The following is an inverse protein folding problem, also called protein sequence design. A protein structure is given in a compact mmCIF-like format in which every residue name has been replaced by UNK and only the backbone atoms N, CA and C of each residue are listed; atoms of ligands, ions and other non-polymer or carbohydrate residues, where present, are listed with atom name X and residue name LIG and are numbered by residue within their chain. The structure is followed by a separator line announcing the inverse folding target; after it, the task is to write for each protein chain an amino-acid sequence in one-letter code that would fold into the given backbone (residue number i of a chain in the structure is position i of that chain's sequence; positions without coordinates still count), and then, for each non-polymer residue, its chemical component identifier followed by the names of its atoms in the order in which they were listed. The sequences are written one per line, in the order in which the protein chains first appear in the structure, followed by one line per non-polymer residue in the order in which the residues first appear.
data_IF_240318085764
#
_entry.id   IF_240318085764
#
_cell.length_a   1.000
_cell.length_b   1.000
_cell.length_c   1.000
_cell.angle_alpha   90.00
_cell.angle_beta   90.00
_cell.angle_gamma   90.00
#
_symmetry.space_group_name_H-M   'P 1'
#
loop_
_entity.id
_entity.type
_entity.pdbx_description
1 polymer ?
#
# COMPACT_ATOMS: atom_id res chain seq x y z
N UNK A 1 10.17 30.72 -66.80
CA UNK A 1 10.65 29.40 -65.90
C UNK A 1 9.99 29.93 -64.15
N UNK A 2 9.11 29.27 -63.81
CA UNK A 2 7.83 29.96 -62.82
C UNK A 2 8.54 29.48 -61.51
N UNK A 3 8.22 30.26 -60.53
CA UNK A 3 7.76 29.95 -59.02
C UNK A 3 9.59 29.75 -58.08
N UNK A 4 9.72 30.67 -57.69
CA UNK A 4 10.00 30.59 -56.12
C UNK A 4 8.83 29.89 -55.45
N UNK A 5 9.88 28.94 -54.41
CA UNK A 5 9.01 27.88 -53.72
C UNK A 5 10.01 27.96 -52.71
N UNK A 6 9.59 29.15 -52.06
CA UNK A 6 9.91 29.31 -50.05
C UNK A 6 8.65 29.10 -49.89
N UNK A 7 8.24 27.91 -49.18
CA UNK A 7 7.22 27.61 -48.37
C UNK A 7 7.26 26.17 -47.64
N UNK A 8 7.73 27.13 -45.97
CA UNK A 8 7.06 26.81 -44.86
C UNK A 8 7.73 25.59 -43.98
N UNK A 9 8.76 25.26 -43.37
CA UNK A 9 8.73 25.13 -41.89
C UNK A 9 7.81 23.56 -41.95
N UNK A 10 8.43 22.33 -42.00
CA UNK A 10 8.18 21.41 -40.94
C UNK A 10 8.82 21.68 -39.55
N UNK A 11 8.74 22.77 -38.56
CA UNK A 11 9.23 22.43 -37.08
C UNK A 11 8.72 21.36 -36.99
N UNK A 12 9.23 20.06 -36.70
CA UNK A 12 9.28 19.21 -36.09
C UNK A 12 8.88 19.27 -34.65
N UNK A 13 7.56 19.44 -34.33
CA UNK A 13 7.45 19.78 -32.78
C UNK A 13 8.18 18.50 -32.05
N UNK A 14 9.20 19.38 -31.24
CA UNK A 14 9.96 18.54 -30.55
C UNK A 14 9.19 17.79 -29.72
N UNK A 15 9.87 16.06 -29.12
CA UNK A 15 9.87 15.73 -27.85
C UNK A 15 8.20 14.72 -27.65
N UNK A 16 7.97 14.09 -28.43
CA UNK A 16 7.27 13.09 -27.91
C UNK A 16 6.68 12.93 -26.54
N UNK A 17 5.48 13.38 -26.15
CA UNK A 17 4.04 13.86 -25.38
C UNK A 17 4.26 12.38 -24.86
N UNK A 18 4.89 11.88 -24.31
CA UNK A 18 5.04 10.11 -23.27
C UNK A 18 3.71 10.82 -22.69
N UNK A 19 2.79 9.88 -23.08
CA UNK A 19 1.31 10.15 -22.34
C UNK A 19 1.88 9.80 -20.86
N UNK A 20 1.21 10.42 -20.18
CA UNK A 20 1.92 10.30 -18.36
C UNK A 20 1.54 9.18 -18.61
N UNK A 21 2.17 8.02 -18.62
CA UNK A 21 1.72 6.44 -17.71
C UNK A 21 2.19 6.87 -16.75
N UNK A 22 0.95 6.97 -15.54
CA UNK A 22 0.86 6.23 -14.77
C UNK A 22 0.58 4.77 -15.27
N UNK A 23 1.60 4.00 -14.92
CA UNK A 23 1.85 2.30 -15.36
C UNK A 23 1.31 1.96 -14.67
N UNK A 24 -0.22 1.22 -14.56
CA UNK A 24 -1.05 0.82 -13.85
C UNK A 24 0.13 0.06 -12.48
N UNK A 25 1.39 -0.52 -12.92
CA UNK A 25 2.26 -1.25 -11.85
C UNK A 25 2.77 -0.53 -11.15
N UNK A 26 3.11 0.63 -10.96
CA UNK A 26 3.91 1.82 -10.25
C UNK A 26 3.12 2.23 -9.69
N UNK A 27 1.54 2.75 -10.23
CA UNK A 27 0.51 2.71 -8.61
C UNK A 27 0.24 1.77 -8.00
N UNK A 28 0.03 0.74 -8.67
CA UNK A 28 -0.02 -0.43 -7.78
C UNK A 28 0.70 -0.83 -6.96
N UNK A 29 2.51 -0.48 -7.00
CA UNK A 29 3.36 -0.74 -6.11
C UNK A 29 3.46 -0.42 -4.55
N UNK A 30 2.79 1.24 -5.18
CA UNK A 30 2.75 2.48 -4.02
C UNK A 30 1.31 2.27 -3.38
N UNK A 31 0.37 1.62 -3.78
CA UNK A 31 -0.94 1.53 -3.17
C UNK A 31 -0.77 -0.09 -2.61
N UNK A 32 -0.09 -1.03 -2.59
CA UNK A 32 0.53 -2.10 -1.38
C UNK A 32 0.59 -1.47 -0.43
N UNK A 33 1.97 -0.69 -0.45
CA UNK A 33 2.63 -0.26 0.44
C UNK A 33 1.64 0.41 1.77
N UNK A 34 1.58 1.34 0.86
CA UNK A 34 0.45 2.48 1.63
C UNK A 34 -0.34 1.34 2.39
N UNK A 35 -1.19 0.72 1.87
CA UNK A 35 -2.29 -0.11 2.40
C UNK A 35 -1.71 -1.11 3.29
N UNK A 36 -0.45 -1.64 3.08
CA UNK A 36 0.32 -2.74 4.16
C UNK A 36 0.67 -1.73 5.43
N UNK A 37 1.39 -0.55 5.17
CA UNK A 37 1.76 0.27 6.13
C UNK A 37 0.54 0.79 7.36
N UNK A 38 -0.87 1.08 6.37
CA UNK A 38 -1.92 1.30 7.05
C UNK A 38 -2.73 0.32 7.69
N UNK A 39 -2.40 -0.69 7.46
CA UNK A 39 -2.98 -1.94 8.21
C UNK A 39 -1.99 -2.22 9.43
N UNK A 40 -0.55 -2.13 9.54
CA UNK A 40 0.43 -1.89 10.33
C UNK A 40 0.11 -0.96 11.26
N UNK A 41 -0.78 0.41 11.05
CA UNK A 41 -0.96 1.33 11.94
C UNK A 41 -2.42 1.04 12.65
N UNK A 42 -3.38 0.78 11.94
CA UNK A 42 -4.41 0.34 12.42
C UNK A 42 -4.72 -0.79 13.69
N UNK A 43 -4.40 -1.97 13.29
CA UNK A 43 -4.52 -3.48 13.91
C UNK A 43 -3.87 -3.11 15.27
N UNK A 44 -2.47 -2.77 15.65
CA UNK A 44 -1.92 -2.69 16.97
C UNK A 44 -3.07 -1.75 17.97
N UNK A 45 -3.61 -0.46 17.47
CA UNK A 45 -4.62 0.46 18.10
C UNK A 45 -5.55 -0.73 18.17
N UNK A 46 -6.21 -1.24 17.16
CA UNK A 46 -7.07 -1.95 17.68
C UNK A 46 -7.03 -3.05 18.71
N UNK A 47 -6.32 -3.48 18.86
CA UNK A 47 -5.38 -5.29 19.92
C UNK A 47 -5.75 -4.02 21.02
N UNK A 48 -5.10 -2.62 21.19
CA UNK A 48 -5.16 -2.25 22.36
C UNK A 48 -7.08 -2.17 23.28
N UNK A 49 -7.45 -1.72 21.89
CA UNK A 49 -8.61 -1.34 22.03
C UNK A 49 -9.82 -2.49 22.63
N UNK A 50 -9.08 -3.94 22.05
CA UNK A 50 -9.93 -4.81 22.38
C UNK A 50 -9.85 -5.70 23.95
N UNK A 51 -8.36 -5.26 24.28
CA UNK A 51 -7.39 -6.00 25.61
C UNK A 51 -8.19 -5.20 26.55
N UNK A 52 -8.42 -3.65 26.55
CA UNK A 52 -9.46 -2.75 27.20
C UNK A 52 -10.72 -2.81 27.34
N UNK A 53 -11.37 -3.57 26.63
CA UNK A 53 -12.95 -3.61 26.58
C UNK A 53 -13.16 -4.49 28.39
N UNK A 54 -13.54 -4.43 28.93
CA UNK A 54 -14.03 -5.26 30.02
C UNK A 54 -15.23 -6.84 29.95
N UNK A 55 -15.47 -6.88 28.46
CA UNK A 55 -15.91 -8.01 27.80
C UNK A 55 -14.94 -9.17 27.34
N UNK A 56 -13.96 -8.89 27.26
CA UNK A 56 -12.83 -9.71 26.80
C UNK A 56 -12.23 -10.49 28.37
N UNK A 57 -12.29 -9.81 29.33
CA UNK A 57 -12.43 -10.77 29.96
C UNK A 57 -13.48 -11.25 31.36
N UNK A 58 -13.46 -12.55 31.63
CA UNK A 58 -14.60 -13.06 32.34
C UNK A 58 -15.26 -11.95 33.72
N UNK A 59 -14.08 -11.58 34.43
CA UNK A 59 -13.89 -10.88 35.56
C UNK A 59 -14.65 -9.37 35.57
N UNK A 60 -14.85 -9.02 34.03
CA UNK A 60 -15.52 -8.16 33.84
C UNK A 60 -14.29 -6.39 33.89
N UNK A 61 -13.04 -7.34 34.72
CA UNK A 61 -12.26 -6.07 34.49
C UNK A 61 -11.01 -6.51 33.89
N UNK A 62 -10.51 -5.38 33.30
CA UNK A 62 -9.13 -5.47 32.34
C UNK A 62 -8.04 -6.43 33.17
N UNK A 63 -7.50 -7.38 32.75
CA UNK A 63 -6.18 -8.37 32.58
C UNK A 63 -6.46 -8.89 33.53
N UNK A 64 -8.17 -9.33 34.48
CA UNK A 64 -8.39 -10.17 35.28
C UNK A 64 -9.48 -11.30 35.19
N UNK A 65 -9.33 -12.45 35.29
CA UNK A 65 -10.15 -13.80 34.88
C UNK A 65 -9.30 -14.17 33.92
N UNK A 66 -10.29 -15.06 33.60
CA UNK A 66 -10.12 -15.88 32.24
C UNK A 66 -10.36 -14.91 30.58
N UNK A 67 -9.38 -15.17 29.16
CA UNK A 67 -10.26 -14.84 28.23
C UNK A 67 -11.33 -14.51 28.36
N UNK A 68 -11.97 -14.25 27.11
CA UNK A 68 -13.49 -15.01 26.87
C UNK A 68 -13.26 -15.23 24.93
N UNK A 69 -14.08 -15.71 24.87
CA UNK A 69 -14.65 -16.02 23.24
C UNK A 69 -14.15 -14.52 22.56
N UNK A 70 -14.94 -13.35 22.84
CA UNK A 70 -14.63 -12.90 21.82
C UNK A 70 -13.27 -11.66 22.18
N UNK A 71 -12.42 -12.00 23.51
CA UNK A 71 -10.91 -11.62 23.09
C UNK A 71 -10.34 -12.55 21.97
N UNK A 72 -10.46 -13.76 22.04
CA UNK A 72 -9.43 -14.78 20.94
C UNK A 72 -10.68 -14.56 19.63
N UNK A 73 -11.26 -14.43 19.43
CA UNK A 73 -11.92 -14.56 17.85
C UNK A 73 -11.06 -12.89 17.26
N UNK A 74 -11.01 -11.68 18.10
CA UNK A 74 -10.42 -10.70 17.79
C UNK A 74 -9.17 -11.13 17.97
N UNK A 75 -8.39 -11.56 18.49
CA UNK A 75 -7.08 -11.71 18.42
C UNK A 75 -6.37 -12.44 17.03
N UNK A 76 -7.17 -13.53 16.98
CA UNK A 76 -7.02 -14.45 15.65
C UNK A 76 -7.10 -13.89 14.46
N UNK A 77 -8.87 -12.85 14.50
CA UNK A 77 -8.99 -12.03 13.58
C UNK A 77 -7.96 -11.03 13.02
N UNK A 78 -7.15 -10.24 14.14
CA UNK A 78 -6.12 -8.77 14.22
C UNK A 78 -4.58 -9.65 13.57
N UNK A 79 -4.05 -11.13 14.22
CA UNK A 79 -2.97 -11.66 13.98
C UNK A 79 -2.98 -12.21 12.14
N UNK A 80 -4.63 -12.78 12.05
CA UNK A 80 -4.43 -13.01 10.63
C UNK A 80 -4.59 -11.87 9.79
N UNK A 81 -5.30 -10.37 9.90
CA UNK A 81 -4.77 -9.66 8.97
C UNK A 81 -3.89 -8.70 9.36
N UNK A 82 -2.85 -8.63 10.31
CA UNK A 82 -1.62 -8.16 9.86
C UNK A 82 -1.04 -9.00 9.27
N UNK A 83 -0.88 -10.12 9.51
CA UNK A 83 -0.33 -11.63 8.62
C UNK A 83 -0.49 -11.22 7.00
N UNK A 84 -1.96 -11.14 6.47
CA UNK A 84 -1.86 -10.33 5.40
C UNK A 84 -1.19 -9.02 4.85
N UNK A 85 -1.39 -7.86 5.59
CA UNK A 85 -0.90 -6.85 5.11
C UNK A 85 0.27 -6.51 5.11
N UNK A 86 0.97 -7.29 6.02
CA UNK A 86 2.79 -7.47 5.84
C UNK A 86 3.12 -8.21 4.58
N UNK A 87 2.42 -9.59 4.40
CA UNK A 87 2.57 -10.02 3.11
C UNK A 87 2.61 -9.22 1.97
N UNK A 88 1.59 -8.37 1.94
CA UNK A 88 1.35 -7.24 0.62
C UNK A 88 2.21 -6.06 0.35
N UNK A 89 2.30 -5.63 2.04
CA UNK A 89 3.68 -4.28 2.11
C UNK A 89 4.76 -5.11 1.87
N UNK A 90 5.37 -6.45 1.87
CA UNK A 90 6.62 -7.08 1.81
C UNK A 90 6.71 -7.03 0.62
N UNK A 91 5.96 -7.68 -0.81
CA UNK A 91 5.17 -7.87 -1.87
C UNK A 91 5.78 -6.29 -2.33
N UNK A 92 4.85 -5.39 -2.04
CA UNK A 92 5.45 -4.00 -2.67
C UNK A 92 6.58 -3.41 -2.46
N UNK A 93 7.17 -3.34 -1.02
CA UNK A 93 8.61 -2.91 -1.05
C UNK A 93 9.00 -4.00 -2.04
N UNK A 94 9.24 -5.34 -2.88
CA UNK A 94 10.36 -5.90 -3.34
C UNK A 94 10.23 -5.10 -4.87
N UNK A 95 8.68 -5.13 -4.93
CA UNK A 95 8.65 -4.51 -6.53
C UNK A 95 9.29 -3.21 -6.59
N UNK A 96 8.93 -2.54 -5.52
CA UNK A 96 9.70 -0.98 -5.91
C UNK A 96 11.45 -1.29 -5.73
N UNK A 97 11.60 -2.17 -4.55
CA UNK A 97 13.34 -2.45 -4.87
C UNK A 97 14.09 -3.08 -6.13
N UNK A 98 13.34 -3.47 -6.95
CA UNK A 98 13.21 -4.24 -8.06
C UNK A 98 13.64 -3.00 -9.33
N UNK A 99 12.11 -2.24 -9.16
CA UNK A 99 12.20 -1.18 -9.92
C UNK A 99 13.78 -0.23 -9.80
N UNK A 100 13.96 0.18 -8.57
CA UNK A 100 14.81 1.08 -8.36
C UNK A 100 16.30 0.57 -8.97
N UNK A 101 16.60 -1.20 -9.28
CA UNK A 101 17.81 -1.17 -9.42
C UNK A 101 18.21 -1.48 -10.96
N UNK A 102 16.95 -1.13 -12.01
CA UNK A 102 17.29 -1.17 -12.98
C UNK A 102 17.18 0.46 -13.88
N UNK A 103 17.39 1.56 -13.09
CA UNK A 103 17.69 3.04 -13.18
C UNK A 103 19.13 3.24 -13.11
N UNK A 104 20.06 2.01 -12.49
CA UNK A 104 21.64 2.58 -12.26
C UNK A 104 22.35 1.73 -13.44
N UNK A 105 21.93 1.52 -14.46
CA UNK A 105 22.63 0.85 -15.36
C UNK A 105 22.23 1.90 -17.12
#
# INVERSE_FOLDING_TARGET
MRVVQDSETTVVPGTSGRPGGFSLTRGWAVFLVVVGVWNWIIWPRFAVAIWDDPRAWSAGTVGHGSPTAFLWVHAVLIVVSVAFGTTLGVLGIRALLRLWRSRSS
#
